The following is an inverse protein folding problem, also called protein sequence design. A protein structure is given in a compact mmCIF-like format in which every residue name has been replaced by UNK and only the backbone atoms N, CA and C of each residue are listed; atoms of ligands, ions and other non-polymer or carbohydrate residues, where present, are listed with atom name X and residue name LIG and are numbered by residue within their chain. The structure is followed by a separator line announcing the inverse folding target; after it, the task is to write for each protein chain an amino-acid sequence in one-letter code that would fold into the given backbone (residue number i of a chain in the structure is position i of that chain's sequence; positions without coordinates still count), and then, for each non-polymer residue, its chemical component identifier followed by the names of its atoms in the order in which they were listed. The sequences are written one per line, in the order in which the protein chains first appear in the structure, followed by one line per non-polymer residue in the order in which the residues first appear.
data_IF_245905615394
#
_entry.id   IF_245905615394
#
_cell.length_a   1.000
_cell.length_b   1.000
_cell.length_c   1.000
_cell.angle_alpha   90.00
_cell.angle_beta   90.00
_cell.angle_gamma   90.00
#
_symmetry.space_group_name_H-M   'P 1'
#
loop_
_entity.id
_entity.type
_entity.pdbx_description
1 polymer ?
#
# COMPACT_ATOMS: atom_id res chain seq x y z
N UNK A 1 -54.25 -55.06 17.26
CA UNK A 1 -55.02 -54.13 16.04
C UNK A 1 -53.99 -53.85 14.98
N UNK A 2 -53.43 -54.63 14.11
CA UNK A 2 -54.23 -54.78 12.80
C UNK A 2 -54.01 -53.54 12.06
N UNK A 3 -52.96 -53.08 11.16
CA UNK A 3 -53.67 -52.86 9.49
C UNK A 3 -54.51 -51.32 9.62
N UNK A 4 -53.58 -50.36 9.59
CA UNK A 4 -54.39 -49.27 8.24
C UNK A 4 -53.09 -49.05 7.69
N UNK A 5 -52.92 -49.85 6.39
CA UNK A 5 -52.33 -49.21 5.72
C UNK A 5 -52.82 -48.76 4.49
N UNK A 6 -51.76 -48.01 3.78
CA UNK A 6 -52.82 -46.71 2.46
C UNK A 6 -53.13 -45.51 3.31
N UNK A 7 -52.10 -44.23 2.74
CA UNK A 7 -52.88 -43.42 1.93
C UNK A 7 -51.94 -41.77 2.33
N UNK A 8 -51.07 -41.49 1.44
CA UNK A 8 -50.20 -40.13 1.83
C UNK A 8 -48.93 -40.18 1.10
N UNK A 9 -49.29 -40.41 -0.33
CA UNK A 9 -47.55 -40.62 -1.39
C UNK A 9 -48.02 -38.78 -1.39
N UNK A 10 -47.20 -38.05 -0.99
CA UNK A 10 -47.51 -36.51 -1.57
C UNK A 10 -45.94 -36.03 -1.00
N UNK A 11 -45.28 -36.01 -2.34
CA UNK A 11 -44.00 -34.71 -2.95
C UNK A 11 -43.09 -35.04 -1.92
N UNK A 12 -42.13 -36.61 -1.29
CA UNK A 12 -40.68 -36.18 -1.41
C UNK A 12 -39.96 -35.65 -2.70
N UNK A 13 -40.08 -34.46 -3.41
CA UNK A 13 -39.56 -34.02 -4.97
C UNK A 13 -39.16 -32.57 -4.43
N UNK A 14 -39.04 -32.35 -3.72
CA UNK A 14 -38.23 -31.23 -3.57
C UNK A 14 -36.11 -31.08 -3.67
N UNK A 15 -36.12 -32.11 -4.05
CA UNK A 15 -34.97 -32.33 -3.92
C UNK A 15 -33.79 -32.15 -5.49
N UNK A 16 -33.48 -31.16 -5.64
CA UNK A 16 -32.81 -31.20 -7.00
C UNK A 16 -33.37 -30.30 -8.03
N UNK A 17 -33.01 -28.80 -7.70
CA UNK A 17 -32.68 -28.29 -9.31
C UNK A 17 -32.24 -27.03 -9.12
N UNK A 18 -31.00 -27.08 -9.90
CA UNK A 18 -30.05 -26.00 -10.00
C UNK A 18 -30.03 -24.57 -9.29
N UNK A 19 -28.96 -23.86 -8.95
CA UNK A 19 -27.99 -23.82 -9.12
C UNK A 19 -27.09 -23.82 -8.12
N UNK A 20 -25.94 -24.55 -7.95
CA UNK A 20 -24.52 -23.62 -7.14
C UNK A 20 -24.44 -22.78 -7.55
N UNK A 21 -24.65 -21.87 -6.11
CA UNK A 21 -24.05 -20.32 -6.54
C UNK A 21 -22.71 -20.69 -6.16
N UNK A 22 -22.05 -20.51 -7.37
CA UNK A 22 -20.61 -20.83 -8.11
C UNK A 22 -19.68 -20.25 -6.43
N UNK A 23 -18.76 -21.07 -6.67
CA UNK A 23 -17.39 -20.61 -5.75
C UNK A 23 -17.35 -19.39 -6.59
N UNK A 24 -17.32 -18.67 -7.20
CA UNK A 24 -16.88 -17.10 -7.56
C UNK A 24 -16.70 -15.87 -6.47
N UNK A 25 -16.56 -16.64 -5.41
CA UNK A 25 -16.18 -15.30 -4.62
C UNK A 25 -15.33 -15.50 -3.60
N UNK A 26 -14.18 -16.56 -3.71
CA UNK A 26 -13.54 -16.66 -2.61
C UNK A 26 -12.01 -16.83 -2.99
N UNK A 27 -11.56 -15.90 -4.15
CA UNK A 27 -10.30 -15.78 -4.47
C UNK A 27 -9.77 -14.40 -4.19
N UNK A 28 -9.01 -14.85 -3.12
CA UNK A 28 -8.46 -13.32 -2.35
C UNK A 28 -7.46 -12.83 -3.09
N UNK A 29 -7.47 -11.55 -3.25
CA UNK A 29 -6.22 -10.81 -3.96
C UNK A 29 -5.04 -11.32 -4.02
N UNK A 30 -4.53 -11.72 -5.42
CA UNK A 30 -2.94 -11.71 -5.00
C UNK A 30 -1.81 -11.30 -4.85
N UNK A 31 -2.28 -10.02 -5.65
CA UNK A 31 -1.53 -8.96 -5.17
C UNK A 31 -2.47 -7.52 -4.87
N UNK A 32 -0.85 -7.05 -4.55
CA UNK A 32 -1.22 -5.31 -3.33
C UNK A 32 -0.67 -4.24 -4.20
N UNK A 33 -1.22 -3.41 -4.67
CA UNK A 33 -1.07 -2.28 -4.93
C UNK A 33 -0.45 -0.94 -4.14
N UNK A 34 0.77 -0.89 -3.94
CA UNK A 34 1.03 0.49 -3.00
C UNK A 34 1.67 1.62 -3.59
N UNK A 35 0.95 2.54 -4.02
CA UNK A 35 0.76 3.68 -4.22
C UNK A 35 0.97 5.23 -3.32
N UNK A 36 1.46 6.22 -4.12
CA UNK A 36 1.74 7.45 -3.37
C UNK A 36 2.20 8.56 -4.26
N UNK A 37 2.44 9.67 -3.48
CA UNK A 37 3.28 11.05 -4.32
C UNK A 37 4.69 10.90 -3.43
N UNK A 38 5.81 11.52 -4.34
CA UNK A 38 6.77 12.20 -3.73
C UNK A 38 7.23 14.01 -4.27
N UNK A 39 7.08 14.98 -3.38
CA UNK A 39 6.69 16.00 -3.61
C UNK A 39 8.32 16.86 -2.81
N UNK A 40 8.19 18.13 -3.85
CA UNK A 40 9.55 18.70 -2.40
C UNK A 40 8.64 19.60 -2.41
N UNK A 41 10.06 20.09 -0.75
CA UNK A 41 8.67 20.71 0.00
C UNK A 41 10.12 22.12 -0.25
N UNK A 42 9.40 23.70 -0.73
CA UNK A 42 10.33 24.41 -0.53
C UNK A 42 10.38 25.71 0.56
N UNK A 43 11.37 25.60 1.10
CA UNK A 43 10.98 26.04 2.52
C UNK A 43 11.85 27.85 2.82
N UNK A 44 11.71 27.82 1.25
CA UNK A 44 12.14 29.53 1.31
C UNK A 44 10.98 30.79 1.18
N UNK A 45 9.77 30.36 1.20
CA UNK A 45 8.25 30.85 1.55
C UNK A 45 8.14 30.73 2.71
N UNK A 46 6.80 31.18 3.78
CA UNK A 46 6.22 30.70 4.38
C UNK A 46 5.17 29.96 4.82
N UNK A 47 4.70 29.35 5.96
CA UNK A 47 4.37 28.15 6.32
C UNK A 47 3.40 27.33 5.45
N UNK A 48 2.38 28.30 4.76
CA UNK A 48 1.24 27.83 3.92
C UNK A 48 1.87 28.25 2.46
N UNK A 49 2.45 28.22 2.01
CA UNK A 49 3.62 27.80 0.76
C UNK A 49 4.52 26.71 0.98
N UNK A 50 4.49 26.37 2.30
CA UNK A 50 4.96 24.91 2.44
C UNK A 50 4.39 23.92 2.19
N UNK A 51 2.69 24.22 2.28
CA UNK A 51 1.35 23.14 2.47
C UNK A 51 1.03 23.52 0.76
N UNK A 52 1.50 24.43 0.55
CA UNK A 52 0.40 24.45 -0.61
C UNK A 52 1.35 24.24 -2.04
N UNK A 53 2.65 25.08 -2.18
CA UNK A 53 3.50 25.48 -3.08
C UNK A 53 4.98 23.93 -3.55
N UNK A 54 4.42 22.53 -3.07
CA UNK A 54 5.16 21.86 -2.86
C UNK A 54 4.72 20.91 -4.48
N UNK A 55 6.32 21.00 -4.87
CA UNK A 55 6.05 20.63 -6.51
C UNK A 55 6.58 18.73 -6.37
N UNK A 56 5.87 18.52 -7.46
CA UNK A 56 6.12 16.69 -7.65
C UNK A 56 7.48 16.70 -8.15
N UNK A 57 8.12 15.34 -7.69
CA UNK A 57 9.32 15.12 -8.32
C UNK A 57 9.41 14.13 -9.07
N UNK A 58 9.59 14.04 -10.24
CA UNK A 58 10.04 12.87 -11.07
C UNK A 58 11.21 11.95 -10.78
N UNK A 59 10.79 10.37 -10.89
CA UNK A 59 12.25 10.06 -10.87
C UNK A 59 12.83 9.54 -9.24
N UNK A 60 11.83 10.16 -8.48
CA UNK A 60 12.37 9.49 -7.15
C UNK A 60 12.31 7.99 -6.47
N UNK A 61 13.27 7.39 -6.08
CA UNK A 61 13.75 5.93 -5.65
C UNK A 61 12.55 5.93 -4.45
N UNK A 62 11.69 5.17 -4.42
CA UNK A 62 10.92 4.59 -2.97
C UNK A 62 11.09 3.08 -2.81
N UNK A 63 11.13 2.90 -2.04
CA UNK A 63 11.72 1.16 -1.55
C UNK A 63 10.28 0.80 -0.76
N UNK A 64 9.63 -0.86 -0.74
CA UNK A 64 8.89 -1.04 0.18
C UNK A 64 10.20 -2.10 0.63
N UNK A 65 9.72 -2.51 1.94
CA UNK A 65 10.18 -3.48 2.59
C UNK A 65 9.40 -4.23 3.58
N UNK A 66 9.01 -5.65 3.30
CA UNK A 66 8.13 -6.48 3.90
C UNK A 66 8.81 -7.36 5.03
N UNK A 67 8.58 -7.80 6.18
CA UNK A 67 9.07 -8.54 6.98
C UNK A 67 8.30 -9.87 7.34
N UNK A 68 9.06 -10.79 7.15
CA UNK A 68 8.52 -11.85 8.34
C UNK A 68 8.12 -11.65 9.58
N UNK A 69 7.56 -12.97 10.37
CA UNK A 69 6.60 -12.86 11.82
C UNK A 69 8.51 -12.81 12.45
N UNK A 70 9.11 -13.06 11.87
CA UNK A 70 10.58 -13.35 12.62
C UNK A 70 11.48 -11.86 12.61
N UNK A 71 10.81 -10.67 12.43
CA UNK A 71 11.58 -9.66 11.71
C UNK A 71 12.70 -9.52 10.46
N UNK A 72 12.52 -10.85 9.76
CA UNK A 72 13.80 -10.78 8.39
C UNK A 72 12.93 -10.44 7.49
N UNK A 73 13.94 -9.85 6.33
CA UNK A 73 13.36 -9.28 5.17
C UNK A 73 12.99 -10.35 4.44
N UNK A 74 11.57 -10.86 4.17
CA UNK A 74 10.81 -11.22 3.25
C UNK A 74 10.59 -10.80 1.72
N UNK A 75 10.54 -9.76 1.85
CA UNK A 75 10.21 -9.00 0.14
C UNK A 75 11.09 -7.75 0.52
N UNK A 76 12.05 -6.90 -1.06
CA UNK A 76 12.07 -5.97 -0.79
C UNK A 76 11.97 -5.59 -2.75
N UNK A 77 11.07 -4.33 -2.47
CA UNK A 77 11.25 -3.76 -4.12
C UNK A 77 11.01 -2.45 -4.29
N UNK A 78 11.21 -1.88 -4.82
CA UNK A 78 11.87 -0.43 -5.56
C UNK A 78 11.16 0.19 -6.49
N UNK A 79 10.61 1.21 -6.83
CA UNK A 79 10.38 1.88 -7.84
C UNK A 79 10.42 3.08 -8.22
N UNK A 80 10.35 3.87 -9.45
CA UNK A 80 10.79 5.42 -9.20
C UNK A 80 9.08 6.12 -9.50
N UNK A 81 9.04 7.41 -9.11
CA UNK A 81 8.31 8.33 -9.63
C UNK A 81 8.11 8.91 -10.68
N UNK A 82 6.79 8.90 -11.19
CA UNK A 82 6.65 9.41 -12.76
C UNK A 82 6.72 10.98 -12.52
N UNK A 83 6.04 11.69 -13.67
CA UNK A 83 6.18 13.00 -14.20
C UNK A 83 5.22 13.97 -12.99
N UNK A 84 4.09 12.87 -12.91
CA UNK A 84 2.93 13.87 -11.56
C UNK A 84 3.84 13.13 -10.43
N UNK A 85 4.90 12.86 -10.08
CA UNK A 85 5.55 12.58 -8.78
C UNK A 85 4.79 11.07 -8.43
N UNK A 86 4.21 10.72 -8.96
CA UNK A 86 3.26 9.45 -8.05
C UNK A 86 4.37 8.30 -8.15
N UNK A 87 4.24 7.17 -7.55
CA UNK A 87 4.19 5.43 -7.03
C UNK A 87 3.34 4.90 -6.97
N UNK A 88 3.48 3.67 -8.16
CA UNK A 88 2.72 2.38 -8.20
C UNK A 88 3.21 1.14 -8.09
N UNK A 89 4.22 0.91 -6.80
CA UNK A 89 4.51 -0.81 -6.45
C UNK A 89 3.56 -1.46 -6.47
N UNK A 90 3.84 -2.66 -7.17
CA UNK A 90 3.21 -4.10 -7.59
C UNK A 90 3.97 -5.19 -6.61
N UNK A 91 3.09 -5.57 -5.53
CA UNK A 91 3.52 -6.68 -4.71
C UNK A 91 2.76 -7.81 -4.44
N UNK A 92 3.42 -8.99 -4.79
CA UNK A 92 2.61 -10.62 -4.85
C UNK A 92 2.30 -10.65 -3.48
N UNK A 93 1.15 -11.26 -2.99
CA UNK A 93 0.59 -11.86 -1.38
C UNK A 93 1.73 -12.60 -1.29
N UNK A 94 2.21 -13.93 -2.24
CA UNK A 94 3.30 -15.03 -2.11
C UNK A 94 4.13 -14.56 -2.33
N UNK A 95 5.24 -14.84 -2.19
CA UNK A 95 6.45 -14.83 -1.82
C UNK A 95 7.15 -16.59 -1.64
N UNK A 96 7.47 -16.82 -2.67
CA UNK A 96 8.45 -18.23 -2.29
C UNK A 96 7.46 -19.24 -1.35
N UNK A 97 5.96 -19.11 -1.68
CA UNK A 97 5.34 -20.17 -1.01
C UNK A 97 4.81 -19.93 0.30
N UNK A 98 5.16 -18.56 0.78
CA UNK A 98 4.93 -17.91 1.93
C UNK A 98 3.97 -16.56 1.53
N UNK A 99 2.85 -16.61 2.55
CA UNK A 99 1.65 -15.41 2.26
C UNK A 99 2.37 -14.04 3.28
N UNK A 100 2.74 -13.27 2.26
CA UNK A 100 3.26 -12.15 2.79
C UNK A 100 1.97 -11.29 3.49
N UNK A 101 2.54 -10.46 4.84
CA UNK A 101 1.88 -9.66 5.55
C UNK A 101 1.59 -7.77 5.29
N UNK A 102 0.54 -7.84 4.53
CA UNK A 102 0.90 -6.29 4.28
C UNK A 102 0.89 -5.42 5.78
N UNK A 103 0.26 -5.19 7.08
CA UNK A 103 1.34 -4.96 7.91
C UNK A 103 2.35 -4.96 8.53
N UNK A 104 3.31 -5.65 8.29
CA UNK A 104 4.84 -6.22 8.19
C UNK A 104 5.76 -5.06 7.11
N UNK A 105 4.85 -4.51 5.81
CA UNK A 105 5.11 -4.17 4.98
C UNK A 105 5.45 -2.81 5.57
N UNK A 106 6.71 -1.76 4.79
CA UNK A 106 6.87 -0.67 4.94
C UNK A 106 7.71 0.19 3.86
N UNK A 107 6.49 1.44 3.58
CA UNK A 107 7.35 2.13 2.33
C UNK A 107 8.16 3.24 2.50
N UNK A 108 9.06 3.49 2.42
CA UNK A 108 10.14 4.39 2.62
C UNK A 108 10.60 5.33 1.51
N UNK A 109 10.85 6.72 1.62
CA UNK A 109 11.73 7.27 0.92
C UNK A 109 13.47 6.80 0.60
N UNK A 110 14.05 6.86 -0.72
CA UNK A 110 15.34 6.45 -0.89
C UNK A 110 16.17 7.55 -1.35
N UNK A 111 16.18 7.88 -2.60
CA UNK A 111 16.57 9.02 -3.13
C UNK A 111 16.01 9.77 -4.19
N UNK A 112 16.18 11.51 -4.00
CA UNK A 112 15.60 11.92 -5.50
C UNK A 112 16.53 12.01 -6.13
N UNK A 113 16.58 11.96 -7.69
CA UNK A 113 17.54 12.47 -8.83
C UNK A 113 17.42 13.84 -8.66
N UNK A 114 16.93 14.51 -7.98
CA UNK A 114 16.53 16.73 -8.06
C UNK A 114 17.90 16.77 -7.48
N UNK A 115 18.86 17.52 -7.85
CA UNK A 115 19.84 18.55 -7.55
C UNK A 115 19.94 19.30 -6.45
N UNK A 116 18.84 20.12 -6.17
CA UNK A 116 18.26 20.91 -5.34
C UNK A 116 17.44 20.37 -4.43
N UNK A 117 16.22 19.59 -4.61
CA UNK A 117 15.90 18.79 -3.97
C UNK A 117 15.94 17.22 -3.17
N UNK A 118 16.76 17.09 -2.45
CA UNK A 118 17.33 15.80 -2.56
C UNK A 118 17.63 15.40 -1.33
N UNK A 119 17.36 16.07 -0.06
CA UNK A 119 17.11 16.35 2.00
C UNK A 119 16.52 15.63 1.67
N UNK A 120 16.33 14.09 2.38
CA UNK A 120 15.75 13.19 2.95
C UNK A 120 15.23 14.31 4.47
N UNK A 121 13.49 13.94 3.86
CA UNK A 121 13.08 14.03 5.14
C UNK A 121 11.80 12.94 5.90
N UNK A 122 11.84 13.35 7.26
CA UNK A 122 11.13 12.25 7.94
C UNK A 122 9.38 13.08 8.06
N UNK A 123 8.64 13.91 7.10
CA UNK A 123 7.89 14.14 6.81
C UNK A 123 7.14 13.20 6.33
N UNK A 124 5.76 12.90 7.09
CA UNK A 124 4.89 11.90 6.63
C UNK A 124 4.96 10.41 6.94
N UNK A 125 6.38 10.21 7.32
CA UNK A 125 7.45 8.85 7.79
C UNK A 125 8.20 8.48 6.41
N UNK A 126 8.69 9.87 5.71
CA UNK A 126 9.45 9.67 4.33
C UNK A 126 10.33 8.50 4.72
N UNK A 127 11.44 9.03 5.68
CA UNK A 127 12.34 8.39 5.92
C UNK A 127 12.85 7.11 7.01
N UNK A 128 11.64 7.34 8.09
CA UNK A 128 11.48 6.49 9.12
C UNK A 128 10.83 4.83 8.63
N UNK A 129 9.98 5.24 7.44
CA UNK A 129 9.04 4.32 7.10
C UNK A 129 7.59 4.63 7.71
N UNK A 130 6.18 4.10 6.28
CA UNK A 130 4.99 3.95 6.89
C UNK A 130 4.88 2.75 6.82
N UNK A 131 4.17 1.88 7.35
CA UNK A 131 3.53 0.82 7.50
C UNK A 131 2.03 0.43 6.63
N UNK A 132 1.86 -0.41 6.48
CA UNK A 132 0.87 -0.89 4.99
C UNK A 132 -0.53 -1.43 6.48
N UNK A 133 -0.96 -0.38 7.25
CA UNK A 133 -2.08 -0.03 8.04
C UNK A 133 -3.53 -0.77 7.54
N UNK A 134 -4.01 -0.24 6.88
CA UNK A 134 -5.35 -0.14 6.55
C UNK A 134 -5.38 -0.07 4.63
N UNK A 135 -6.05 -0.57 3.98
CA UNK A 135 -6.02 -0.60 2.19
C UNK A 135 -7.07 0.41 1.99
N UNK A 136 -7.01 1.00 0.86
CA UNK A 136 -7.65 2.25 1.04
C UNK A 136 -8.73 1.67 -0.15
N UNK A 137 -8.25 0.61 -0.88
CA UNK A 137 -9.16 0.31 -1.63
C UNK A 137 -9.09 -1.28 -1.42
N UNK A 138 -10.01 -2.38 -1.86
CA UNK A 138 -10.33 -3.49 -1.46
C UNK A 138 -11.24 -3.63 -3.21
N UNK A 139 -10.68 -4.19 -3.85
CA UNK A 139 -11.01 -5.02 -5.06
C UNK A 139 -10.80 -6.54 -5.65
N UNK A 140 -11.72 -7.02 -6.60
CA UNK A 140 -11.88 -8.64 -6.67
C UNK A 140 -10.28 -9.05 -6.69
N UNK A 141 -9.88 -8.43 -7.48
CA UNK A 141 -8.45 -9.31 -8.05
C UNK A 141 -7.07 -8.22 -7.35
N UNK A 142 -7.36 -7.17 -6.64
CA UNK A 142 -5.92 -6.09 -5.85
C UNK A 142 -6.39 -5.68 -4.79
N UNK A 143 -5.46 -5.27 -3.79
CA UNK A 143 -5.69 -4.35 -2.52
C UNK A 143 -4.80 -3.27 -2.56
N UNK A 144 -5.62 -2.13 -2.97
CA UNK A 144 -4.88 -0.82 -2.89
C UNK A 144 -4.48 -0.26 -1.90
N UNK A 145 -3.31 0.06 -1.25
CA UNK A 145 -2.76 1.17 -0.16
C UNK A 145 -2.62 1.87 -0.68
N UNK A 146 -2.80 3.69 -0.39
CA UNK A 146 -2.51 4.56 -1.06
C UNK A 146 -2.06 5.56 0.01
N UNK A 147 -0.70 5.87 0.17
CA UNK A 147 0.03 6.57 1.20
C UNK A 147 -0.18 8.11 1.07
N UNK A 148 -0.15 8.72 2.17
CA UNK A 148 0.25 10.67 2.04
C UNK A 148 1.44 10.53 1.26
N UNK A 149 1.79 11.72 0.47
CA UNK A 149 3.02 12.22 0.13
C UNK A 149 4.09 12.49 0.78
N UNK A 150 5.02 11.92 0.60
CA UNK A 150 6.53 12.04 1.30
C UNK A 150 7.54 13.27 0.48
N UNK A 151 7.98 13.83 1.13
CA UNK A 151 8.43 14.93 1.17
C UNK A 151 10.33 14.62 0.92
N UNK A 152 10.90 15.05 -0.04
CA UNK A 152 12.45 15.71 -0.45
C UNK A 152 12.15 17.20 0.19
N UNK A 153 13.49 17.97 0.67
CA UNK A 153 13.61 19.12 0.52
C UNK A 153 14.69 19.91 0.46
N UNK A 154 14.71 21.02 -0.07
CA UNK A 154 15.75 21.92 -0.24
C UNK A 154 16.76 22.06 1.17
N UNK A 155 17.94 22.63 1.02
CA UNK A 155 19.09 22.94 1.86
C UNK A 155 18.68 23.98 2.56
N UNK A 156 17.54 24.78 2.39
CA UNK A 156 17.39 25.38 3.42
C UNK A 156 16.48 24.97 4.29
N UNK A 157 15.87 23.91 4.73
CA UNK A 157 15.14 23.53 5.02
C UNK A 157 15.55 22.47 6.49
N UNK A 158 17.10 22.39 6.62
CA UNK A 158 17.52 21.63 7.59
C UNK A 158 17.80 22.62 8.81
N UNK A 159 17.36 22.66 9.75
CA UNK A 159 17.74 23.64 11.12
C UNK A 159 19.34 24.01 10.99
N UNK A 160 19.34 25.41 11.13
CA UNK A 160 20.80 25.93 11.18
C UNK A 160 21.25 25.53 12.15
N UNK A 161 22.43 25.24 12.06
CA UNK A 161 23.42 24.70 13.50
C UNK A 161 23.42 25.49 14.38
N UNK A 162 22.84 26.05 15.88
CA UNK A 162 22.68 26.85 16.60
C UNK A 162 23.85 27.08 17.45
N UNK A 163 24.09 26.05 17.58
CA UNK A 163 25.75 25.73 18.90
C UNK A 163 26.68 26.34 18.67
N UNK A 164 26.85 27.20 17.40
CA UNK A 164 28.24 27.78 17.43
C UNK A 164 28.29 29.23 17.53
N UNK A 165 27.95 29.91 18.84
CA UNK A 165 28.20 31.16 19.79
C UNK A 165 28.01 31.12 21.03
#
# INVERSE_FOLDING_TARGET
MAMKMVLGIMVASLLVNCFSISEAWKDEPKKIHVGGKVLCQDCTGDWNDWVQGSKPIKGCRVSVTCMDDRGRVMHYASDETDEQGDFDMIVDKNINGKELKPELCSVRLVSSPDNVCNLLTDFAGGRSGVKLTRPSHIFRDLVKYTLGPFFFTTPMCDEPDTTGY
#
